data_IF_636860551624
#
_entry.id   IF_636860551624
#
_cell.length_a   1.000
_cell.length_b   1.000
_cell.length_c   1.000
_cell.angle_alpha   90.00
_cell.angle_beta   90.00
_cell.angle_gamma   90.00
#
_symmetry.space_group_name_H-M   'P 1'
#
loop_
_entity.id
_entity.type
_entity.pdbx_description
1 polymer ?
#
# COMPACT_ATOMS: atom_id res chain seq x y z
N UNK A 1 -5.03 3.69 -48.15
CA UNK A 1 -3.95 4.10 -47.91
C UNK A 1 -4.20 4.65 -46.81
N UNK A 2 -3.99 4.24 -45.24
CA UNK A 2 -2.68 3.26 -44.76
C UNK A 2 -1.49 4.62 -44.57
N UNK A 3 -1.18 4.74 -43.16
CA UNK A 3 -1.62 4.28 -42.26
C UNK A 3 -0.24 4.54 -40.80
N UNK A 4 -0.84 4.61 -39.93
CA UNK A 4 0.21 4.49 -38.63
C UNK A 4 -0.32 6.01 -37.66
N UNK A 5 -0.67 5.99 -36.64
CA UNK A 5 -0.01 5.48 -35.48
C UNK A 5 0.37 6.69 -34.51
N UNK A 6 -0.45 7.25 -33.36
CA UNK A 6 -0.10 6.57 -32.37
C UNK A 6 -0.69 6.47 -31.17
N UNK A 7 -1.37 5.62 -30.78
CA UNK A 7 -2.15 5.54 -29.82
C UNK A 7 -1.69 6.06 -28.49
N UNK A 8 -2.16 7.21 -28.06
CA UNK A 8 -1.39 7.78 -26.21
C UNK A 8 -2.80 6.99 -25.65
N UNK A 9 -2.32 5.51 -25.68
CA UNK A 9 -2.74 4.96 -24.60
C UNK A 9 -3.03 5.10 -23.35
N UNK A 10 -4.38 5.57 -23.06
CA UNK A 10 -4.47 5.63 -21.56
C UNK A 10 -3.93 4.80 -20.24
N UNK A 11 -2.54 4.89 -20.33
CA UNK A 11 -1.65 4.18 -19.20
C UNK A 11 -2.56 4.22 -17.66
N UNK A 12 -2.91 2.88 -17.42
CA UNK A 12 -3.36 2.66 -16.29
C UNK A 12 -3.24 3.36 -14.50
N UNK A 13 -4.67 4.41 -14.76
CA UNK A 13 -4.72 5.33 -13.20
C UNK A 13 -4.99 4.33 -12.67
N UNK A 14 -4.01 4.33 -11.53
CA UNK A 14 -4.25 3.48 -10.25
C UNK A 14 -3.70 2.20 -9.63
N UNK A 15 -2.06 1.72 -10.61
CA UNK A 15 -1.12 0.78 -10.48
C UNK A 15 -1.01 1.46 -9.09
N UNK A 16 -1.01 1.02 -7.96
CA UNK A 16 0.13 1.31 -6.81
C UNK A 16 1.57 0.90 -7.24
N UNK A 17 2.15 1.68 -7.06
CA UNK A 17 4.14 1.42 -7.43
C UNK A 17 4.49 1.42 -6.20
N UNK A 18 5.64 0.47 -6.00
CA UNK A 18 6.00 -0.20 -5.09
C UNK A 18 6.77 1.32 -4.37
N UNK A 19 7.27 2.04 -5.48
CA UNK A 19 8.25 2.92 -4.87
C UNK A 19 7.29 3.93 -4.10
N UNK A 20 6.08 4.01 -4.51
CA UNK A 20 4.70 5.05 -3.85
C UNK A 20 4.20 4.35 -2.49
N UNK A 21 4.34 2.87 -2.20
CA UNK A 21 4.16 2.20 -1.35
C UNK A 21 5.27 2.65 -0.21
N UNK A 22 6.85 2.38 -0.45
CA UNK A 22 7.46 2.66 1.11
C UNK A 22 8.06 4.18 0.71
N UNK A 23 7.47 4.84 -0.23
CA UNK A 23 7.31 6.42 -0.11
C UNK A 23 6.62 7.04 0.52
N UNK A 24 5.68 7.59 -0.19
CA UNK A 24 4.58 8.69 0.32
C UNK A 24 3.79 8.20 1.53
N UNK A 25 2.91 6.68 1.05
CA UNK A 25 1.96 6.46 1.71
C UNK A 25 2.69 5.92 3.66
N UNK A 26 3.98 5.18 3.44
CA UNK A 26 4.44 4.76 4.47
C UNK A 26 4.71 6.01 5.39
N UNK A 27 5.23 7.04 4.79
CA UNK A 27 5.41 8.52 5.54
C UNK A 27 4.34 8.80 6.29
N UNK A 28 3.35 8.89 5.61
CA UNK A 28 2.28 9.64 6.11
C UNK A 28 1.45 8.15 7.14
N UNK A 29 1.29 7.21 7.01
CA UNK A 29 0.83 6.27 8.37
C UNK A 29 1.52 5.97 9.33
N UNK A 30 3.48 6.27 9.56
CA UNK A 30 4.09 6.03 10.37
C UNK A 30 5.64 6.29 9.94
N UNK A 31 5.95 7.83 10.29
CA UNK A 31 7.19 8.71 10.13
C UNK A 31 8.42 7.93 10.97
N UNK A 32 8.14 7.13 12.15
CA UNK A 32 9.10 6.19 12.62
C UNK A 32 9.75 5.18 12.18
N UNK A 33 8.62 4.33 11.69
CA UNK A 33 8.37 3.26 10.92
C UNK A 33 9.80 3.32 9.25
N UNK A 34 8.94 4.59 8.62
CA UNK A 34 9.67 5.00 7.17
C UNK A 34 11.20 5.18 7.79
N UNK A 35 11.45 5.54 8.44
CA UNK A 35 12.95 6.09 8.81
C UNK A 35 13.49 4.62 9.10
N UNK A 36 12.66 3.25 9.73
CA UNK A 36 13.59 2.05 9.74
C UNK A 36 13.63 1.71 8.35
N UNK A 37 13.10 1.16 7.91
CA UNK A 37 12.82 0.61 6.41
C UNK A 37 14.21 1.39 5.66
N UNK A 38 14.59 2.63 5.38
CA UNK A 38 15.90 3.14 4.75
C UNK A 38 16.86 2.47 5.38
N UNK A 39 16.80 1.94 6.65
CA UNK A 39 18.26 1.44 7.18
C UNK A 39 18.11 0.00 6.38
N UNK A 40 17.12 -0.64 5.75
CA UNK A 40 17.20 -1.93 5.23
C UNK A 40 18.10 -1.98 4.10
N UNK A 41 18.42 -2.95 3.95
CA UNK A 41 19.01 -3.95 2.68
C UNK A 41 18.02 -3.82 1.68
N UNK A 42 18.50 -2.86 0.49
CA UNK A 42 17.73 -2.47 -0.70
C UNK A 42 16.48 -3.21 -1.20
N UNK A 43 17.09 -4.91 -0.99
CA UNK A 43 16.19 -6.05 -1.49
C UNK A 43 14.71 -6.20 -0.50
N UNK A 44 14.92 -6.08 0.43
CA UNK A 44 14.31 -6.10 1.62
C UNK A 44 13.40 -5.11 2.00
N UNK A 45 13.66 -3.63 1.56
CA UNK A 45 12.93 -2.41 1.99
C UNK A 45 11.13 -3.02 0.87
N UNK A 46 10.98 -3.37 -0.16
CA UNK A 46 9.78 -3.61 -0.79
C UNK A 46 8.76 -4.07 -0.11
N UNK A 47 9.09 -5.38 0.25
CA UNK A 47 8.52 -6.33 0.73
C UNK A 47 8.01 -6.34 2.57
N UNK A 48 8.81 -5.70 2.95
CA UNK A 48 8.82 -5.43 4.45
C UNK A 48 7.67 -4.02 4.48
N UNK A 49 7.81 -2.86 3.34
CA UNK A 49 6.97 -1.70 3.26
C UNK A 49 5.48 -2.44 3.41
N UNK A 50 5.40 -3.38 2.35
CA UNK A 50 4.21 -3.57 2.05
C UNK A 50 3.41 -4.59 3.47
N UNK A 51 4.49 -5.78 4.12
CA UNK A 51 4.01 -6.11 4.69
C UNK A 51 3.62 -5.12 6.15
N UNK A 52 4.27 -4.04 6.22
CA UNK A 52 3.61 -3.28 7.07
C UNK A 52 2.27 -2.51 7.18
N UNK A 53 2.33 -2.46 5.92
CA UNK A 53 0.95 -1.62 4.99
C UNK A 53 -0.19 -2.38 5.34
N UNK A 54 0.21 -3.26 5.20
CA UNK A 54 -0.98 -4.34 5.63
C UNK A 54 -0.95 -5.10 7.03
N UNK A 55 -0.05 -4.92 8.02
CA UNK A 55 -0.49 -4.95 8.68
C UNK A 55 -0.98 -3.65 10.02
N UNK A 56 -0.44 -2.18 9.25
CA UNK A 56 -1.29 -1.14 9.63
C UNK A 56 -2.55 -0.71 8.97
N UNK A 57 -2.84 -1.41 7.84
CA UNK A 57 -4.24 -1.68 7.56
C UNK A 57 -5.60 -2.43 8.31
N UNK A 58 -4.86 -3.54 9.03
CA UNK A 58 -5.15 -4.27 9.47
C UNK A 58 -6.25 -4.06 11.26
N UNK A 59 -5.27 -3.35 11.98
CA UNK A 59 -4.54 -2.86 13.03
C UNK A 59 -5.59 -1.32 12.95
N UNK A 60 -5.56 -0.22 11.95
CA UNK A 60 -7.11 0.38 11.52
C UNK A 60 -8.24 -0.04 11.51
N UNK A 61 -8.83 -1.33 11.03
CA UNK A 61 -10.03 -2.02 10.91
C UNK A 61 -10.21 -2.48 12.51
N UNK A 62 -9.30 -3.24 13.03
CA UNK A 62 -9.37 -3.39 14.33
C UNK A 62 -9.95 -2.33 15.29
N UNK A 63 -8.87 -1.23 15.55
CA UNK A 63 -9.29 0.13 16.15
C UNK A 63 -10.21 0.88 15.93
N UNK A 64 -11.05 0.72 14.83
CA UNK A 64 -12.41 1.40 14.71
C UNK A 64 -13.67 0.61 15.36
N UNK A 65 -13.41 1.26 16.42
CA UNK A 65 -14.30 1.03 17.47
C UNK A 65 -15.49 1.26 17.07
N UNK A 66 -15.86 2.27 16.16
CA UNK A 66 -17.62 2.43 15.99
C UNK A 66 -18.20 1.67 15.04
N UNK A 67 -17.72 0.51 14.70
CA UNK A 67 -17.78 -0.35 13.63
C UNK A 67 -18.17 -1.64 14.54
N UNK A 68 -19.35 -2.40 13.96
CA UNK A 68 -19.31 -3.44 15.05
C UNK A 68 -18.60 -4.18 14.77
N UNK A 69 -18.35 -5.44 16.17
CA UNK A 69 -17.40 -6.19 15.89
C UNK A 69 -17.07 -7.51 15.05
N UNK A 70 -18.39 -7.74 14.64
CA UNK A 70 -18.80 -9.02 13.57
C UNK A 70 -18.46 -8.63 12.50
N UNK A 71 -18.56 -6.63 12.00
CA UNK A 71 -17.66 -6.27 10.69
C UNK A 71 -16.84 -6.40 11.08
N UNK A 72 -16.12 -5.88 11.86
CA UNK A 72 -14.53 -6.21 11.62
C UNK A 72 -13.61 -7.44 11.61
N UNK A 73 -14.55 -8.55 12.17
CA UNK A 73 -14.06 -9.95 12.29
C UNK A 73 -14.44 -10.26 10.59
N UNK A 74 -15.05 -9.85 10.27
CA UNK A 74 -15.60 -10.48 8.99
C UNK A 74 -14.19 -9.80 7.97
N UNK A 75 -14.21 -8.49 7.99
CA UNK A 75 -12.84 -7.98 6.99
C UNK A 75 -11.49 -8.31 7.17
N UNK A 76 -10.95 -8.87 8.51
CA UNK A 76 -10.03 -9.34 8.94
C UNK A 76 -9.94 -10.30 8.71
N UNK A 77 -10.96 -11.17 8.28
CA UNK A 77 -11.03 -12.96 7.73
C UNK A 77 -10.09 -12.67 6.22
N UNK A 78 -10.91 -11.62 5.24
CA UNK A 78 -10.68 -11.49 3.96
C UNK A 78 -9.70 -11.06 3.52
N UNK A 79 -8.53 -10.55 4.71
CA UNK A 79 -7.30 -10.28 4.72
C UNK A 79 -6.23 -11.82 4.58
#
# INVERSE_FOLDING_TARGET
MSAADDSFGQEPESAVSLPNLRGSILASVSRSFYLSIRLLPKKLRDPVSLGYLLARASDTIADTTELPIELRTEKLRLL
#
